data_IF_411447899906
#
_entry.id   IF_411447899906
#
_cell.length_a   1.000
_cell.length_b   1.000
_cell.length_c   1.000
_cell.angle_alpha   90.00
_cell.angle_beta   90.00
_cell.angle_gamma   90.00
#
_symmetry.space_group_name_H-M   'P 1'
#
loop_
_entity.id
_entity.type
_entity.pdbx_description
1 polymer ?
#
# COMPACT_ATOMS: atom_id res chain seq x y z
N UNK A 1 -8.31 -6.81 -34.04
CA UNK A 1 -7.45 -6.64 -34.68
C UNK A 1 -6.51 -5.14 -33.49
N UNK A 2 -5.66 -5.88 -33.06
CA UNK A 2 -4.64 -5.38 -32.18
C UNK A 2 -3.85 -4.39 -32.69
N UNK A 3 -3.47 -3.67 -33.57
CA UNK A 3 -2.92 -2.83 -34.40
C UNK A 3 -1.46 -2.39 -33.75
N UNK A 4 -1.44 -2.13 -32.47
CA UNK A 4 0.10 -1.85 -31.92
C UNK A 4 0.20 -3.31 -30.45
N UNK A 5 1.70 -3.74 -31.01
CA UNK A 5 2.25 -4.55 -30.21
C UNK A 5 3.08 -4.14 -28.97
N UNK A 6 2.35 -3.99 -27.65
CA UNK A 6 3.13 -3.20 -26.93
C UNK A 6 4.51 -3.70 -26.50
N UNK A 7 5.44 -3.36 -26.21
CA UNK A 7 7.08 -3.65 -25.42
C UNK A 7 7.05 -5.07 -25.22
N UNK A 8 7.96 -5.50 -26.12
CA UNK A 8 8.39 -7.28 -25.90
C UNK A 8 9.22 -7.16 -25.26
N UNK A 9 8.90 -7.97 -23.72
CA UNK A 9 9.74 -8.18 -22.73
C UNK A 9 10.52 -9.90 -22.78
N UNK A 10 11.08 -10.11 -22.62
CA UNK A 10 11.47 -11.28 -21.98
C UNK A 10 10.59 -12.30 -21.52
N UNK A 11 10.35 -13.05 -21.08
CA UNK A 11 9.30 -13.84 -20.52
C UNK A 11 9.09 -13.71 -19.28
N UNK A 12 10.47 -14.16 -18.61
CA UNK A 12 10.42 -13.95 -17.39
C UNK A 12 9.89 -12.90 -16.95
N UNK A 13 10.53 -11.18 -17.37
CA UNK A 13 9.91 -10.25 -17.19
C UNK A 13 8.46 -9.96 -17.47
N UNK A 14 7.90 -10.28 -18.91
CA UNK A 14 6.69 -10.25 -19.37
C UNK A 14 5.47 -10.80 -18.14
N UNK A 15 6.18 -12.17 -17.54
CA UNK A 15 4.97 -12.54 -16.35
C UNK A 15 5.29 -11.33 -15.45
N UNK A 16 5.65 -10.71 -14.77
CA UNK A 16 6.29 -9.51 -13.85
C UNK A 16 5.54 -7.90 -13.89
N UNK A 17 4.86 -7.88 -15.82
CA UNK A 17 4.39 -6.76 -15.81
C UNK A 17 2.67 -6.99 -16.28
N UNK A 18 1.90 -6.84 -15.54
CA UNK A 18 0.72 -6.65 -15.21
C UNK A 18 0.01 -6.04 -17.10
N UNK A 19 -1.20 -6.79 -17.26
CA UNK A 19 -1.93 -5.93 -18.83
C UNK A 19 -1.83 -4.76 -18.41
N UNK A 20 -2.23 -3.96 -19.65
CA UNK A 20 -1.47 -2.39 -19.58
C UNK A 20 -0.65 -1.36 -19.06
N UNK A 21 0.05 -2.47 -18.42
CA UNK A 21 1.77 -1.71 -17.91
C UNK A 21 2.47 -1.77 -18.77
N UNK A 22 3.78 -0.72 -18.75
CA UNK A 22 4.63 -0.89 -18.93
C UNK A 22 5.88 -0.74 -18.11
N UNK A 23 7.23 -0.98 -18.18
CA UNK A 23 8.36 -0.84 -17.19
C UNK A 23 8.83 0.57 -17.75
N UNK A 24 8.85 1.30 -16.52
CA UNK A 24 10.14 2.54 -16.57
C UNK A 24 10.84 2.27 -15.83
N UNK A 25 12.33 3.61 -16.32
CA UNK A 25 13.10 3.51 -15.02
C UNK A 25 12.64 4.72 -14.11
N UNK A 26 13.30 4.18 -13.18
CA UNK A 26 13.07 4.93 -12.21
C UNK A 26 11.86 4.92 -11.41
N UNK A 27 11.65 5.86 -10.48
CA UNK A 27 10.12 5.36 -9.90
C UNK A 27 9.20 6.85 -9.88
N UNK A 28 8.58 6.75 -10.66
CA UNK A 28 7.63 8.24 -10.74
C UNK A 28 6.86 8.74 -9.47
N UNK A 29 7.26 10.33 -9.11
CA UNK A 29 6.49 10.91 -8.07
C UNK A 29 5.21 11.30 -8.53
N UNK A 30 3.83 10.50 -8.15
CA UNK A 30 2.59 10.74 -7.88
C UNK A 30 2.27 11.00 -6.15
N UNK A 31 1.67 11.93 -5.89
CA UNK A 31 1.18 12.18 -5.02
C UNK A 31 -0.29 13.07 -4.91
N UNK A 32 -0.94 12.85 -3.93
CA UNK A 32 -1.82 13.83 -3.87
C UNK A 32 -1.56 14.93 -1.95
N UNK A 33 -1.69 16.41 -2.71
CA UNK A 33 -1.74 17.38 -1.49
C UNK A 33 0.21 17.98 -1.52
N UNK A 34 -0.20 18.67 -1.03
CA UNK A 34 1.87 18.83 -0.79
C UNK A 34 2.78 17.88 -0.03
N UNK A 35 3.88 17.61 0.22
CA UNK A 35 5.14 16.65 0.47
C UNK A 35 5.42 17.38 1.95
N UNK A 36 5.04 16.22 3.10
CA UNK A 36 5.12 16.74 4.49
C UNK A 36 6.81 17.07 4.47
N UNK A 37 6.74 17.99 5.63
CA UNK A 37 7.98 18.29 5.98
C UNK A 37 8.28 17.60 7.42
N UNK A 38 9.32 16.39 7.68
CA UNK A 38 9.87 16.05 8.58
C UNK A 38 10.90 15.59 8.67
N UNK A 39 11.51 15.52 9.82
CA UNK A 39 12.81 14.48 10.06
C UNK A 39 12.00 13.24 10.63
N UNK A 40 11.13 12.75 11.01
CA UNK A 40 10.74 11.81 11.38
C UNK A 40 10.34 12.29 12.99
N UNK A 41 11.05 13.11 13.51
CA UNK A 41 10.87 13.18 14.96
C UNK A 41 9.77 13.22 15.74
N UNK A 42 8.64 13.99 14.98
CA UNK A 42 7.79 14.55 15.31
C UNK A 42 6.50 13.25 14.85
N UNK A 43 6.62 12.06 14.52
CA UNK A 43 6.34 11.19 13.33
C UNK A 43 6.23 10.18 14.78
N UNK A 44 4.84 9.58 14.48
CA UNK A 44 4.16 8.40 15.10
C UNK A 44 2.93 7.53 14.41
N UNK A 45 2.57 6.47 14.28
CA UNK A 45 2.02 5.55 14.04
C UNK A 45 0.85 4.79 15.10
N UNK A 46 -0.36 5.27 14.46
CA UNK A 46 -0.85 4.59 15.33
C UNK A 46 -2.28 3.74 14.69
N UNK A 47 -2.08 2.28 15.69
CA UNK A 47 -2.66 1.34 15.57
C UNK A 47 -4.34 1.35 16.45
N UNK A 48 -5.56 1.05 15.86
CA UNK A 48 -7.04 1.68 16.81
C UNK A 48 -7.99 1.00 16.15
N UNK A 49 -8.93 0.70 16.21
CA UNK A 49 -10.34 0.15 16.19
C UNK A 49 -10.96 -0.83 16.77
N UNK A 50 -10.92 -1.59 15.65
CA UNK A 50 -11.38 -3.41 16.03
C UNK A 50 -10.10 -3.74 16.73
N UNK A 51 -9.61 -3.92 17.80
CA UNK A 51 -8.51 -4.41 17.98
C UNK A 51 -8.53 -4.28 19.50
N UNK A 52 -8.12 -5.65 20.22
CA UNK A 52 -7.83 -5.19 21.70
C UNK A 52 -7.15 -4.79 22.63
N UNK A 53 -5.55 -4.65 21.63
CA UNK A 53 -5.17 -3.46 22.17
C UNK A 53 -4.69 -2.29 21.14
N UNK A 54 -4.80 -1.09 21.25
CA UNK A 54 -4.64 0.08 20.72
C UNK A 54 -3.19 0.32 21.22
N UNK A 55 -2.71 0.83 20.14
CA UNK A 55 -1.48 1.50 20.52
C UNK A 55 -1.16 2.73 19.58
N UNK A 56 -0.03 3.42 20.11
CA UNK A 56 0.84 4.50 19.18
C UNK A 56 2.21 4.03 19.24
N UNK A 57 3.37 4.48 18.22
CA UNK A 57 4.50 3.93 18.09
C UNK A 57 5.39 5.03 17.42
N UNK A 58 5.96 5.89 18.34
CA UNK A 58 6.87 6.64 17.26
C UNK A 58 7.42 6.05 16.51
N UNK A 59 8.10 6.75 15.61
CA UNK A 59 9.13 6.83 14.84
C UNK A 59 10.34 5.56 15.08
N UNK A 60 11.31 5.78 15.95
CA UNK A 60 12.00 4.87 16.36
C UNK A 60 11.68 3.69 16.99
N UNK A 61 10.27 3.88 17.65
CA UNK A 61 9.82 2.37 18.22
C UNK A 61 9.72 1.36 17.14
N UNK A 62 8.65 1.93 16.28
CA UNK A 62 8.63 1.25 15.06
C UNK A 62 10.02 0.56 14.24
N UNK A 63 10.69 1.55 14.24
CA UNK A 63 11.96 0.88 13.59
C UNK A 63 12.34 -0.10 14.70
N UNK A 64 12.29 -0.28 15.36
CA UNK A 64 13.16 -1.34 16.88
C UNK A 64 11.92 -2.77 16.80
N UNK A 65 10.71 -2.81 15.74
CA UNK A 65 10.18 -4.05 16.19
C UNK A 65 10.51 -5.02 14.99
N UNK A 66 11.98 -5.27 14.45
CA UNK A 66 12.43 -6.34 14.11
C UNK A 66 12.05 -5.82 12.36
N UNK A 67 12.72 -4.91 11.59
CA UNK A 67 13.03 -4.92 10.69
C UNK A 67 13.35 -5.59 9.61
N UNK A 68 12.68 -5.80 8.48
CA UNK A 68 13.21 -6.81 7.21
C UNK A 68 13.13 -6.34 6.03
N UNK A 69 13.64 -6.58 4.86
CA UNK A 69 13.82 -5.88 3.70
C UNK A 69 13.48 -7.09 3.37
N UNK A 70 12.19 -6.90 1.84
CA UNK A 70 11.46 -7.69 0.75
C UNK A 70 11.84 -7.03 -0.79
N UNK A 71 12.07 -7.84 -1.11
CA UNK A 71 11.80 -7.18 -2.49
C UNK A 71 10.67 -7.66 -3.24
N UNK A 72 10.12 -6.67 -3.67
CA UNK A 72 9.01 -6.42 -4.81
C UNK A 72 8.66 -5.96 -5.51
N UNK A 73 7.92 -5.84 -6.52
CA UNK A 73 7.64 -5.16 -7.83
C UNK A 73 6.30 -4.13 -7.61
N UNK A 74 6.54 -2.85 -8.05
CA UNK A 74 5.39 -1.75 -7.77
C UNK A 74 4.82 -1.47 -9.13
N UNK A 75 3.46 -1.81 -9.20
CA UNK A 75 2.71 -1.34 -10.19
C UNK A 75 1.10 -0.03 -9.89
N UNK A 76 1.15 0.37 -11.03
CA UNK A 76 0.61 1.78 -11.26
C UNK A 76 -0.79 1.69 -11.35
N UNK A 77 -1.83 2.29 -11.73
CA UNK A 77 -2.97 2.36 -11.95
C UNK A 77 -2.79 3.05 -13.35
N UNK A 78 -1.90 4.44 -13.00
CA UNK A 78 -1.62 4.90 -14.77
C UNK A 78 -0.66 4.13 -15.80
N UNK A 79 -0.42 3.16 -15.45
CA UNK A 79 0.02 2.05 -16.65
C UNK A 79 1.77 2.17 -16.27
N UNK A 80 2.46 2.35 -15.21
CA UNK A 80 3.36 2.10 -15.51
C UNK A 80 4.02 0.87 -14.31
N UNK A 81 5.27 0.44 -14.36
CA UNK A 81 5.80 -0.85 -13.22
C UNK A 81 7.31 -0.44 -13.19
N UNK A 82 7.65 -0.85 -11.69
CA UNK A 82 9.16 -0.99 -11.38
C UNK A 82 9.12 -2.08 -10.63
N UNK A 83 10.35 -3.07 -10.96
CA UNK A 83 10.44 -4.12 -10.76
C UNK A 83 11.86 -3.85 -9.36
N UNK A 84 12.32 -5.42 -8.93
CA UNK A 84 12.95 -5.52 -8.10
C UNK A 84 13.29 -4.08 -6.92
N UNK A 85 12.11 -3.72 -6.18
CA UNK A 85 12.59 -3.03 -5.35
C UNK A 85 12.71 -3.07 -4.11
N UNK A 86 14.04 -3.01 -3.44
CA UNK A 86 14.17 -3.68 -1.85
C UNK A 86 13.41 -2.79 -0.79
N UNK A 87 12.38 -3.14 -0.21
CA UNK A 87 11.77 -2.23 0.83
C UNK A 87 12.53 -2.52 2.09
N UNK A 88 12.49 -1.64 3.12
CA UNK A 88 13.05 -1.88 4.15
C UNK A 88 11.46 -1.33 5.35
N UNK A 89 11.17 -2.53 5.94
CA UNK A 89 9.85 -1.91 6.90
C UNK A 89 9.69 -2.92 8.13
N UNK A 90 8.39 -2.92 8.66
CA UNK A 90 8.19 -3.45 9.74
C UNK A 90 7.33 -4.44 8.89
N UNK A 91 6.67 -5.67 9.32
CA UNK A 91 5.73 -6.41 8.59
C UNK A 91 4.50 -5.76 8.97
N UNK A 92 3.07 -5.66 8.04
CA UNK A 92 1.78 -5.37 8.61
C UNK A 92 1.95 -6.25 9.80
N UNK A 93 1.96 -7.65 9.68
CA UNK A 93 1.76 -8.74 10.64
C UNK A 93 1.93 -8.42 11.91
N UNK A 94 3.32 -7.99 12.03
CA UNK A 94 3.75 -7.48 13.20
C UNK A 94 2.95 -6.85 14.27
N UNK A 95 2.31 -5.55 13.52
CA UNK A 95 1.45 -4.80 14.20
C UNK A 95 0.36 -5.41 14.41
N UNK A 96 -0.59 -6.20 13.64
CA UNK A 96 -1.72 -6.92 13.91
C UNK A 96 -1.46 -7.95 15.03
N UNK A 97 -0.68 -8.57 15.02
CA UNK A 97 -0.31 -9.96 16.16
C UNK A 97 0.06 -9.07 17.44
N UNK A 98 0.71 -7.35 17.46
CA UNK A 98 0.33 -7.13 18.61
C UNK A 98 -0.83 -6.36 18.86
N UNK A 99 -1.77 -5.87 17.81
CA UNK A 99 -3.00 -5.11 18.08
C UNK A 99 -3.90 -6.30 18.25
N UNK A 100 -3.79 -7.46 17.97
CA UNK A 100 -5.11 -8.74 18.08
C UNK A 100 -6.35 -7.98 17.92
N UNK A 101 -6.72 -8.34 16.07
CA UNK A 101 -7.56 -7.86 15.63
C UNK A 101 -9.15 -8.61 16.24
N UNK A 102 -10.01 -7.89 16.40
CA UNK A 102 -11.34 -8.48 16.72
C UNK A 102 -11.51 -9.46 15.61
N UNK A 103 -12.50 -10.81 16.31
CA UNK A 103 -13.29 -11.66 14.92
C UNK A 103 -14.01 -10.71 14.48
N UNK A 104 -14.81 -9.36 14.79
CA UNK A 104 -15.73 -8.87 13.64
C UNK A 104 -14.35 -7.98 12.43
N UNK A 105 -13.38 -7.80 13.20
CA UNK A 105 -12.08 -6.68 12.13
C UNK A 105 -12.00 -7.70 10.73
N UNK A 106 -12.48 -7.22 9.87
CA UNK A 106 -12.33 -7.88 8.36
C UNK A 106 -11.71 -6.90 7.54
N UNK A 107 -11.23 -5.25 7.97
CA UNK A 107 -10.98 -3.44 6.80
C UNK A 107 -9.80 -3.28 7.28
N UNK A 108 -9.10 -2.71 7.08
CA UNK A 108 -8.17 -1.91 7.37
C UNK A 108 -7.83 -0.34 6.58
N UNK A 109 -8.53 0.91 7.26
CA UNK A 109 -8.24 1.86 6.98
C UNK A 109 -6.30 2.58 7.15
N UNK A 110 -5.82 2.94 5.92
CA UNK A 110 -4.48 3.53 5.99
C UNK A 110 -4.95 5.12 6.46
N UNK A 111 -5.04 6.00 7.32
CA UNK A 111 -4.85 7.49 7.24
C UNK A 111 -3.49 7.64 7.11
N UNK A 112 -3.63 8.65 5.97
CA UNK A 112 -2.22 9.72 5.77
C UNK A 112 -2.40 10.92 6.26
N UNK A 113 -1.33 11.74 6.08
CA UNK A 113 -1.31 13.10 5.92
C UNK A 113 -2.05 13.73 4.80
N UNK A 114 -3.10 14.68 5.53
CA UNK A 114 -3.79 15.40 4.34
C UNK A 114 -4.90 14.90 4.27
N UNK A 115 -5.74 13.81 4.86
CA UNK A 115 -6.61 13.80 4.51
C UNK A 115 -6.84 12.21 3.75
N UNK A 116 -5.51 12.02 3.07
CA UNK A 116 -5.31 10.73 2.29
C UNK A 116 -5.71 9.44 3.11
N UNK A 117 -6.24 8.64 2.56
CA UNK A 117 -7.34 7.24 3.04
C UNK A 117 -7.28 6.45 1.94
N UNK A 118 -6.35 5.12 2.43
CA UNK A 118 -7.01 4.03 1.65
C UNK A 118 -7.56 2.22 2.05
N UNK A 119 -8.69 2.59 1.34
CA UNK A 119 -9.14 0.94 2.17
C UNK A 119 -8.77 -0.63 1.80
N UNK A 120 -8.29 -1.71 2.52
CA UNK A 120 -7.54 -2.98 2.45
C UNK A 120 -8.54 -3.86 3.52
N UNK A 121 -8.45 -4.94 2.56
CA UNK A 121 -9.17 -6.12 3.23
C UNK A 121 -7.86 -6.40 4.39
N UNK A 122 -8.40 -6.98 5.47
CA UNK A 122 -7.43 -7.27 6.58
C UNK A 122 -6.93 -8.39 6.05
N UNK A 123 -7.42 -9.66 5.09
CA UNK A 123 -6.80 -10.64 4.53
C UNK A 123 -5.60 -9.96 3.54
N UNK A 124 -6.16 -9.00 2.75
CA UNK A 124 -4.71 -8.89 1.81
C UNK A 124 -3.61 -8.27 2.96
N UNK A 125 -3.99 -7.32 3.89
CA UNK A 125 -3.17 -6.64 4.67
C UNK A 125 -2.07 -7.61 5.21
N UNK A 126 -2.87 -9.15 5.74
CA UNK A 126 -2.08 -10.02 6.02
C UNK A 126 -0.70 -10.96 5.46
N UNK A 127 -0.94 -10.46 4.05
CA UNK A 127 0.13 -11.36 2.87
C UNK A 127 1.41 -10.81 3.92
N UNK A 128 2.25 -11.66 3.28
CA UNK A 128 3.88 -11.73 4.04
C UNK A 128 4.77 -10.76 3.68
N UNK A 129 4.80 -9.77 2.16
CA UNK A 129 5.16 -8.99 1.22
C UNK A 129 4.25 -7.60 1.93
N UNK A 130 3.47 -7.32 3.15
CA UNK A 130 2.90 -6.36 3.16
C UNK A 130 3.66 -5.85 4.10
N UNK A 131 4.34 -4.14 3.75
CA UNK A 131 5.08 -3.65 4.96
C UNK A 131 4.03 -2.42 5.06
N UNK A 132 4.93 -1.60 6.72
CA UNK A 132 5.03 -0.62 6.69
C UNK A 132 6.49 0.04 6.84
N UNK A 133 6.89 0.34 5.62
CA UNK A 133 7.93 0.94 5.22
C UNK A 133 8.61 2.35 5.74
N UNK A 134 10.33 2.36 5.79
CA UNK A 134 10.84 3.59 5.71
C UNK A 134 11.79 3.66 4.74
N UNK A 135 12.59 2.58 4.42
CA UNK A 135 13.39 2.55 3.59
C UNK A 135 13.12 2.03 2.02
N UNK A 136 13.86 2.52 0.99
CA UNK A 136 13.78 1.85 -0.02
C UNK A 136 15.07 1.64 -0.98
N UNK A 137 15.90 0.78 -1.57
CA UNK A 137 17.10 0.48 -1.76
C UNK A 137 18.33 0.73 -1.46
N UNK A 138 18.36 0.55 0.15
CA UNK A 138 19.35 0.51 1.12
C UNK A 138 19.14 1.82 2.14
N UNK A 139 18.29 2.84 1.38
CA UNK A 139 18.56 4.26 2.08
C UNK A 139 16.65 4.83 3.08
N UNK A 140 16.73 5.45 3.35
CA UNK A 140 15.79 6.05 3.78
C UNK A 140 15.37 6.46 2.84
N UNK A 141 13.25 6.08 2.85
CA UNK A 141 12.44 6.89 1.69
C UNK A 141 12.38 8.57 1.61
N UNK A 142 12.72 8.90 0.34
CA UNK A 142 12.84 10.08 0.24
C UNK A 142 11.53 11.11 0.47
N UNK A 143 11.16 12.27 0.80
CA UNK A 143 9.99 12.81 1.19
C UNK A 143 8.76 12.41 0.34
N UNK A 144 8.73 12.93 -1.16
CA UNK A 144 8.46 12.42 -2.37
C UNK A 144 7.80 11.19 -2.46
N UNK A 145 8.73 10.03 -1.83
CA UNK A 145 8.27 9.10 -2.05
C UNK A 145 7.45 8.16 -0.54
N UNK A 146 7.46 9.23 0.23
CA UNK A 146 6.45 8.75 2.00
C UNK A 146 7.29 8.71 2.97
N UNK A 147 8.73 9.41 2.91
CA UNK A 147 9.30 9.41 4.03
C UNK A 147 8.68 10.01 5.57
N UNK A 148 8.29 10.17 6.77
CA UNK A 148 8.99 8.68 7.10
C UNK A 148 8.92 7.43 6.71
N UNK A 149 6.96 7.17 6.74
CA UNK A 149 6.28 6.03 6.40
C UNK A 149 5.49 6.01 5.64
N UNK A 150 5.08 4.87 4.55
CA UNK A 150 4.32 4.57 3.89
C UNK A 150 4.16 3.11 4.34
N UNK A 151 2.87 2.74 3.47
CA UNK A 151 2.92 1.38 3.20
C UNK A 151 2.74 0.80 2.17
N UNK A 152 3.54 -0.71 1.79
CA UNK A 152 3.60 -1.21 0.73
C UNK A 152 2.67 -2.45 0.89
N UNK A 153 2.16 -2.47 -0.35
CA UNK A 153 1.00 -3.70 -0.88
C UNK A 153 1.24 -4.32 -2.10
N UNK A 154 2.19 -5.12 -2.42
CA UNK A 154 2.40 -5.12 -3.58
C UNK A 154 1.46 -5.57 -4.77
N UNK A 155 0.59 -6.77 -4.05
CA UNK A 155 -0.01 -7.06 -4.88
C UNK A 155 -1.08 -6.14 -5.05
N UNK A 156 -1.19 -4.83 -5.05
CA UNK A 156 -2.33 -3.75 -5.27
C UNK A 156 -1.83 -2.94 -6.16
N UNK A 157 -2.48 -2.13 -6.94
CA UNK A 157 -2.03 -1.14 -7.34
C UNK A 157 -1.34 0.24 -6.57
N UNK A 158 -0.37 0.85 -6.75
CA UNK A 158 0.30 1.92 -5.91
C UNK A 158 -0.66 2.70 -5.17
N UNK A 159 -1.41 2.73 -5.56
CA UNK A 159 -2.19 4.20 -4.64
C UNK A 159 -3.09 3.14 -3.43
N UNK A 160 -2.75 2.20 -3.27
CA UNK A 160 -3.14 0.97 -1.88
C UNK A 160 -1.81 1.43 -0.83
N UNK A 161 -0.79 1.72 -1.98
CA UNK A 161 0.55 1.79 -0.94
C UNK A 161 0.73 2.99 -0.66
N UNK A 162 -0.23 3.58 0.53
CA UNK A 162 0.01 4.62 0.65
C UNK A 162 0.76 5.66 1.12
N UNK A 163 1.25 6.93 1.08
CA UNK A 163 2.34 7.44 1.53
C UNK A 163 1.96 8.41 2.72
N UNK A 164 2.90 8.67 3.54
CA UNK A 164 2.88 9.43 4.83
C UNK A 164 1.56 9.16 5.98
N UNK A 165 2.00 7.80 5.90
CA UNK A 165 1.04 6.97 7.26
C UNK A 165 1.49 7.57 8.32
N UNK A 166 -0.10 7.83 9.13
CA UNK A 166 -0.13 8.22 10.53
C UNK A 166 -0.72 6.90 10.95
N UNK A 167 -1.78 6.61 10.74
CA UNK A 167 -2.81 5.24 11.42
C UNK A 167 -3.74 4.20 10.46
N UNK A 168 -3.63 3.01 11.18
CA UNK A 168 -4.05 1.88 10.47
C UNK A 168 -4.95 1.78 11.56
N UNK A 169 -6.56 1.95 11.27
CA UNK A 169 -7.66 1.75 11.83
C UNK A 169 -8.50 0.17 11.29
N UNK A 170 -8.48 -0.49 12.20
CA UNK A 170 -9.07 -1.57 11.70
C UNK A 170 -10.70 -1.64 12.17
N UNK A 171 -11.60 -1.99 10.96
CA UNK A 171 -13.11 -2.23 11.17
C UNK A 171 -13.75 -3.44 10.78
N UNK A 172 -15.17 -3.49 10.75
CA UNK A 172 -16.08 -4.36 10.20
C UNK A 172 -16.13 -4.25 9.00
N UNK A 173 -16.14 -3.10 8.51
CA UNK A 173 -17.27 -2.82 6.99
C UNK A 173 -15.85 -2.25 5.95
N UNK A 174 -16.56 -2.12 4.90
CA UNK A 174 -15.26 -1.17 4.01
C UNK A 174 -15.87 0.38 4.23
N UNK A 175 -14.77 1.10 4.63
CA UNK A 175 -15.05 2.52 4.25
C UNK A 175 -14.05 3.41 3.36
N UNK A 176 -15.07 2.92 1.90
CA UNK A 176 -13.95 3.33 0.68
C UNK A 176 -13.22 4.66 1.18
N UNK A 177 -11.82 4.25 0.87
CA UNK A 177 -10.84 5.48 0.75
C UNK A 177 -10.90 6.65 0.13
N UNK A 178 -9.49 7.29 0.18
CA UNK A 178 -10.30 8.82 -1.11
C UNK A 178 -9.93 8.83 -1.99
N UNK A 179 -9.37 7.20 -2.85
CA UNK A 179 -9.57 7.19 -4.71
C UNK A 179 -10.65 6.41 -5.13
N UNK A 180 -11.15 5.22 -3.65
CA UNK A 180 -11.98 4.69 -4.00
C UNK A 180 -13.43 5.20 -4.09
N UNK A 181 -13.54 6.33 -3.46
CA UNK A 181 -14.72 7.26 -3.30
C UNK A 181 -14.71 8.13 -5.07
N UNK A 182 -13.61 7.57 -5.52
CA UNK A 182 -13.78 8.85 -6.70
C UNK A 182 -13.86 7.87 -7.62
N UNK A 183 -13.99 7.03 -8.03
CA UNK A 183 -14.52 5.89 -8.93
C UNK A 183 -13.35 4.67 -9.48
N UNK A 184 -12.22 4.61 -8.13
CA UNK A 184 -11.62 3.68 -8.67
C UNK A 184 -11.95 2.47 -7.78
N UNK A 185 -11.55 0.90 -8.10
CA UNK A 185 -11.74 -0.19 -8.06
C UNK A 185 -11.00 -0.78 -6.19
N UNK A 186 -12.37 -1.15 -5.67
CA UNK A 186 -12.52 -1.19 -4.01
C UNK A 186 -10.86 -2.32 -3.71
N UNK A 187 -10.36 -3.38 -4.63
CA UNK A 187 -9.67 -4.60 -4.57
C UNK A 187 -7.79 -4.16 -4.87
N UNK A 188 -8.45 -3.26 -6.45
CA UNK A 188 -7.25 -2.72 -7.09
C UNK A 188 -5.90 -3.69 -7.52
N UNK A 189 -6.23 -4.74 -7.97
CA UNK A 189 -5.84 -5.91 -8.16
C UNK A 189 -5.26 -5.46 -9.78
N UNK A 190 -3.51 -5.12 -10.06
CA UNK A 190 -3.43 -4.90 -11.38
C UNK A 190 -3.35 -6.53 -12.26
N UNK A 191 -3.01 -7.51 -11.68
CA UNK A 191 -3.30 -8.48 -12.62
C UNK A 191 -4.82 -8.94 -13.46
N UNK A 192 -5.71 -8.44 -12.45
CA UNK A 192 -7.07 -8.71 -12.82
C UNK A 192 -7.61 -6.88 -13.73
N UNK A 193 -7.23 -6.37 -14.40
CA UNK A 193 -6.65 -4.78 -14.16
C UNK A 193 -8.30 -4.49 -13.60
N UNK A 194 -7.98 -4.39 -11.94
CA UNK A 194 -9.20 -3.99 -11.11
C UNK A 194 -8.44 -2.34 -11.09
N UNK A 195 -9.29 -1.60 -12.22
CA UNK A 195 -9.21 0.28 -12.49
C UNK A 195 -10.00 0.99 -11.55
N UNK A 196 -11.04 0.57 -11.82
CA UNK A 196 -12.19 1.84 -11.68
C UNK A 196 -13.89 0.55 -10.75
N UNK A 197 -13.86 1.09 -10.59
CA UNK A 197 -15.02 0.89 -9.28
C UNK A 197 -16.65 0.60 -10.33
N UNK A 198 -17.03 0.54 -11.68
CA UNK A 198 -17.72 0.23 -12.97
C UNK A 198 -17.36 -1.19 -13.22
N UNK A 199 -16.08 -1.86 -12.66
CA UNK A 199 -15.46 -3.19 -12.52
C UNK A 199 -16.24 -3.84 -11.78
N UNK A 200 -16.62 -3.93 -10.29
CA UNK A 200 -16.50 -4.05 -9.32
C UNK A 200 -17.85 -4.99 -9.60
N UNK A 201 -17.84 -6.25 -8.64
CA UNK A 201 -19.31 -7.11 -8.69
C UNK A 201 -19.87 -6.54 -7.54
N UNK A 202 -21.29 -7.07 -7.24
CA UNK A 202 -21.61 -6.47 -5.65
C UNK A 202 -20.85 -6.97 -4.69
N UNK A 203 -20.39 -8.41 -4.80
CA UNK A 203 -19.92 -9.04 -3.87
C UNK A 203 -18.53 -8.03 -3.06
N UNK A 204 -17.85 -7.07 -4.18
CA UNK A 204 -16.30 -6.76 -4.08
C UNK A 204 -16.16 -6.20 -2.59
N UNK A 205 -17.44 -5.55 -2.10
CA UNK A 205 -17.50 -4.72 -0.70
C UNK A 205 -17.26 -5.72 0.36
N UNK A 206 -18.12 -7.13 -0.10
CA UNK A 206 -18.26 -7.74 1.10
C UNK A 206 -17.37 -9.01 1.23
N UNK A 207 -16.51 -9.75 -0.07
CA UNK A 207 -15.60 -10.03 0.33
C UNK A 207 -14.03 -9.28 1.01
N UNK A 208 -13.55 -9.73 2.40
CA UNK A 208 -12.70 -9.16 2.66
C UNK A 208 -11.46 -10.13 2.30
#
# INVERSE_FOLDING_TARGET
>A
MKLFGGPRYPEEIARRVPPGNRLVKGWPVLHYGPIPRSDGSDWDLRVHGLVENEFTLTYEELKALGPVTIRADMHCVTGWTTLDNDWMGVPFRALAERAVPKPEAAWVTAHCEYGYTSELSLRAMMDDDVLVAWGHGGEPLEPQHGYPLRLVVPKRYAWKSAKWLRSLEFADRNVRGFWEVRGYHVHADPWREERYSYQESTDSEREP
#
